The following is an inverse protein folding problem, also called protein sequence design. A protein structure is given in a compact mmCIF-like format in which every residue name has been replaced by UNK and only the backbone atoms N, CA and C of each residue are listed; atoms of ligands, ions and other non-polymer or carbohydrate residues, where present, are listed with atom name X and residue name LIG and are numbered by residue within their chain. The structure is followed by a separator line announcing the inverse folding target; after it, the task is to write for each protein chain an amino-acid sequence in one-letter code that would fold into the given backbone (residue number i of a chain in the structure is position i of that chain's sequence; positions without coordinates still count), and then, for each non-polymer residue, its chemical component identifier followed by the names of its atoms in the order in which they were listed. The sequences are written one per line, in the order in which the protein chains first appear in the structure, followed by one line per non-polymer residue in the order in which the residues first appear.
data_IF_319664962207
#
_entry.id   IF_319664962207
#
_cell.length_a   1.000
_cell.length_b   1.000
_cell.length_c   1.000
_cell.angle_alpha   90.00
_cell.angle_beta   90.00
_cell.angle_gamma   90.00
#
_symmetry.space_group_name_H-M   'P 1'
#
loop_
_entity.id
_entity.type
_entity.pdbx_description
1 polymer ?
#
# COMPACT_ATOMS: atom_id res chain seq x y z
N UNK A 1 -3.04 15.51 -1.28
CA UNK A 1 -1.84 15.56 -1.74
C UNK A 1 -0.78 16.20 -1.39
N UNK A 2 -0.81 17.67 -0.19
CA UNK A 2 0.22 17.64 0.58
C UNK A 2 0.27 16.58 2.05
N UNK A 3 -0.76 16.07 2.06
CA UNK A 3 -0.88 14.94 3.39
C UNK A 3 -0.39 13.76 2.74
N UNK A 4 0.02 13.55 1.75
CA UNK A 4 0.89 12.61 1.27
C UNK A 4 1.98 12.55 0.74
N UNK A 5 2.47 12.95 -0.75
CA UNK A 5 3.35 12.72 -1.32
C UNK A 5 3.57 13.84 -2.03
N UNK A 6 3.22 15.21 -1.91
CA UNK A 6 3.19 16.36 -2.55
C UNK A 6 3.21 16.41 -4.04
N UNK A 7 2.40 15.33 -4.55
CA UNK A 7 2.35 15.28 -6.11
C UNK A 7 3.09 13.74 -6.39
N UNK A 8 4.29 13.53 -5.72
CA UNK A 8 4.85 12.32 -6.45
C UNK A 8 4.38 11.23 -6.11
N UNK A 9 4.11 9.81 -6.39
CA UNK A 9 3.58 8.51 -6.54
C UNK A 9 2.13 8.98 -7.44
N UNK A 10 1.08 8.33 -6.42
CA UNK A 10 -0.11 8.25 -6.94
C UNK A 10 -1.37 8.25 -5.81
N UNK A 11 -2.62 8.98 -6.04
CA UNK A 11 -3.46 9.13 -4.60
C UNK A 11 -4.73 8.21 -5.39
N UNK A 12 -5.31 8.05 -4.46
CA UNK A 12 -6.76 7.37 -4.96
C UNK A 12 -8.15 8.17 -4.72
N UNK A 13 -8.14 9.37 -4.15
CA UNK A 13 -8.59 9.88 -3.84
C UNK A 13 -9.63 10.29 -2.53
N UNK A 14 -9.31 9.29 -1.46
CA UNK A 14 -10.29 9.34 -0.40
C UNK A 14 -8.92 10.38 0.77
N UNK A 15 -9.84 11.15 0.90
CA UNK A 15 -9.20 12.34 2.46
C UNK A 15 -9.12 11.04 3.92
N UNK A 16 -8.22 12.15 4.28
CA UNK A 16 -7.40 11.40 6.08
C UNK A 16 -8.47 12.05 7.19
N UNK A 17 -8.60 13.19 7.35
CA UNK A 17 -8.85 13.84 8.64
C UNK A 17 -10.11 13.38 8.92
N UNK A 18 -10.75 13.49 9.83
CA UNK A 18 -12.36 13.10 10.15
C UNK A 18 -12.44 11.67 9.98
N UNK A 19 -11.94 10.88 9.71
CA UNK A 19 -11.97 8.97 9.84
C UNK A 19 -11.81 8.33 10.69
N UNK A 20 -12.02 7.18 11.18
CA UNK A 20 -11.59 6.66 12.41
C UNK A 20 -10.83 5.32 11.51
N UNK A 21 -10.18 4.87 11.99
CA UNK A 21 -9.08 3.88 11.52
C UNK A 21 -10.21 2.66 10.66
N UNK A 22 -11.30 2.42 11.05
CA UNK A 22 -12.16 1.19 9.97
C UNK A 22 -12.43 2.06 8.46
N UNK A 23 -11.96 3.76 8.27
CA UNK A 23 -12.22 3.83 6.60
C UNK A 23 -10.80 3.67 6.15
N UNK A 24 -10.98 2.37 4.83
CA UNK A 24 -9.82 2.09 4.05
C UNK A 24 -9.32 3.29 3.60
N UNK A 25 -9.55 4.24 3.12
CA UNK A 25 -9.45 5.48 3.31
C UNK A 25 -8.25 5.69 3.51
N UNK A 26 -8.04 5.51 4.65
CA UNK A 26 -6.66 6.16 5.86
C UNK A 26 -6.38 5.13 5.94
N UNK A 27 -6.86 3.75 6.93
CA UNK A 27 -5.71 2.65 6.80
C UNK A 27 -5.34 2.31 6.14
N UNK A 28 -5.79 1.61 4.90
CA UNK A 28 -5.34 1.04 3.66
C UNK A 28 -4.37 2.13 2.96
N UNK A 29 -4.45 3.38 3.12
CA UNK A 29 -3.50 4.24 2.51
C UNK A 29 -1.94 4.26 3.59
N UNK A 30 -2.07 4.15 4.77
CA UNK A 30 -1.26 4.34 5.96
C UNK A 30 -0.37 2.60 5.78
N UNK A 31 -1.50 1.57 5.98
CA UNK A 31 -0.58 0.23 5.37
C UNK A 31 0.24 0.19 3.95
N UNK A 32 -0.17 0.80 2.96
CA UNK A 32 0.25 0.57 1.85
C UNK A 32 1.13 1.51 1.56
N UNK A 33 1.40 2.59 2.35
CA UNK A 33 2.60 3.68 2.70
C UNK A 33 3.70 2.44 4.06
N UNK A 34 3.16 2.00 4.66
CA UNK A 34 4.45 0.53 5.17
C UNK A 34 4.91 -0.28 4.66
N UNK A 35 3.88 -0.96 3.76
CA UNK A 35 4.82 -1.85 2.83
C UNK A 35 5.60 -1.11 1.97
N UNK A 36 5.04 0.25 1.42
CA UNK A 36 6.21 0.46 0.33
C UNK A 36 7.43 1.04 1.17
N UNK A 37 7.39 1.63 2.61
CA UNK A 37 8.60 1.82 2.76
C UNK A 37 9.19 0.99 3.71
N UNK A 38 8.81 -0.46 3.85
CA UNK A 38 9.56 -1.93 4.31
C UNK A 38 10.21 -2.34 2.97
N UNK A 39 9.81 -2.40 1.73
CA UNK A 39 10.26 -3.13 0.56
C UNK A 39 11.96 -2.26 0.16
N UNK A 40 11.57 -0.70 0.78
CA UNK A 40 12.54 0.35 0.15
C UNK A 40 13.50 -0.12 1.30
N UNK A 41 13.32 -0.49 2.47
CA UNK A 41 14.45 -0.64 3.94
C UNK A 41 14.74 -1.62 4.23
N UNK A 42 14.22 -2.48 3.36
CA UNK A 42 14.59 -3.87 3.06
C UNK A 42 15.50 -4.32 1.65
N UNK A 43 16.16 -3.15 1.52
CA UNK A 43 16.83 -3.32 0.19
C UNK A 43 15.88 -3.84 -1.04
N UNK A 44 15.10 -4.25 -1.01
CA UNK A 44 14.79 -4.95 -2.21
C UNK A 44 14.38 -3.60 -4.11
N UNK A 45 14.02 -3.00 -3.43
CA UNK A 45 14.06 -1.74 -4.33
C UNK A 45 14.43 -0.03 -3.71
N UNK A 46 15.03 0.65 -4.91
CA UNK A 46 14.91 2.21 -4.51
C UNK A 46 14.13 3.08 -4.42
N UNK A 47 12.56 2.72 -5.69
CA UNK A 47 11.84 3.48 -5.43
C UNK A 47 10.71 2.33 -5.74
N UNK A 48 9.13 2.25 -5.24
CA UNK A 48 8.21 1.56 -5.15
C UNK A 48 6.95 3.12 -5.11
N UNK A 49 5.85 2.45 -6.13
CA UNK A 49 4.45 2.23 -5.86
C UNK A 49 3.75 1.36 -5.55
N UNK A 50 3.17 1.32 -3.88
CA UNK A 50 2.41 -0.10 -3.81
C UNK A 50 1.00 0.85 -4.23
N UNK A 51 -0.01 -0.08 -4.96
CA UNK A 51 -1.56 -0.03 -4.99
C UNK A 51 -2.26 -0.59 -4.66
N UNK A 52 -3.48 -0.36 -3.34
CA UNK A 52 -4.26 -1.59 -2.74
C UNK A 52 -6.07 -1.07 -3.05
N UNK A 53 -6.75 -1.69 -3.58
CA UNK A 53 -8.22 -1.10 -4.06
C UNK A 53 -8.86 -2.55 -2.91
N UNK A 54 -10.05 -2.07 -2.48
CA UNK A 54 -11.21 -2.81 -2.02
C UNK A 54 -12.74 -2.40 -2.59
N UNK A 55 -13.40 -3.90 -2.34
CA UNK A 55 -14.84 -3.53 -2.33
C UNK A 55 -15.70 -3.36 -1.11
N UNK A 56 -17.04 -2.42 -1.38
CA UNK A 56 -17.88 -2.27 -0.20
C UNK A 56 -18.06 -3.98 0.47
N UNK A 57 -17.40 -3.77 2.03
CA UNK A 57 -18.45 -5.10 2.28
C UNK A 57 -17.17 -6.50 2.17
N UNK A 58 -16.03 -6.02 1.64
CA UNK A 58 -15.11 -7.26 1.01
C UNK A 58 -13.76 -6.99 2.04
N UNK A 59 -13.88 -8.05 3.17
CA UNK A 59 -12.23 -7.53 3.89
C UNK A 59 -10.91 -7.88 3.06
N UNK A 60 -10.80 -8.88 1.82
CA UNK A 60 -9.62 -9.05 1.52
C UNK A 60 -9.34 -7.43 0.38
N UNK A 61 -8.29 -7.17 0.11
CA UNK A 61 -7.96 -6.25 -1.08
C UNK A 61 -8.49 -7.11 -2.32
N UNK A 62 -9.06 -6.54 -3.41
CA UNK A 62 -9.10 -7.07 -4.85
C UNK A 62 -8.48 -7.14 -5.75
N UNK A 63 -7.23 -6.06 -5.19
CA UNK A 63 -6.26 -5.58 -6.23
C UNK A 63 -4.93 -5.24 -4.99
N UNK A 64 -3.92 -6.20 -5.25
CA UNK A 64 -2.53 -5.19 -4.50
C UNK A 64 -1.66 -5.07 -6.10
N UNK A 65 -1.08 -4.51 -6.25
CA UNK A 65 -0.28 -3.99 -7.16
C UNK A 65 0.83 -3.42 -6.83
N UNK A 66 2.27 -3.71 -7.26
CA UNK A 66 3.88 -2.91 -6.96
C UNK A 66 4.49 -2.72 -8.71
N UNK A 67 4.39 -1.37 -8.57
CA UNK A 67 5.57 -0.66 -9.49
C UNK A 67 6.28 0.01 -8.90
N UNK A 68 8.09 -0.77 -9.24
CA UNK A 68 9.27 -0.76 -9.20
C UNK A 68 10.38 0.25 -9.56
N UNK A 69 9.67 0.99 -11.04
CA UNK A 69 10.58 1.55 -12.11
C UNK A 69 11.41 1.52 -12.10
N UNK A 70 11.54 0.05 -12.46
CA UNK A 70 13.24 -0.45 -12.77
C UNK A 70 14.08 -0.54 -11.95
N UNK A 71 14.06 0.25 -10.21
CA UNK A 71 14.47 0.10 -9.62
C UNK A 71 14.56 -1.23 -8.27
N UNK A 72 14.49 -2.00 -8.97
CA UNK A 72 14.78 -3.82 -7.90
C UNK A 72 15.25 -4.64 -9.23
N UNK A 73 15.71 -5.54 -8.56
CA UNK A 73 16.32 -7.13 -9.40
C UNK A 73 15.01 -7.70 -9.65
N UNK A 74 14.10 -7.79 -8.42
CA UNK A 74 13.07 -8.52 -8.44
C UNK A 74 12.06 -7.90 -9.57
N UNK A 75 11.35 -8.85 -10.06
CA UNK A 75 9.99 -8.68 -10.88
C UNK A 75 8.70 -8.01 -9.58
N UNK A 76 7.85 -7.19 -10.57
CA UNK A 76 6.89 -6.88 -9.63
C UNK A 76 6.39 -7.81 -9.49
N UNK A 77 5.93 -8.96 -10.02
CA UNK A 77 5.06 -10.68 -9.32
C UNK A 77 5.96 -10.70 -8.30
N UNK A 78 7.48 -11.19 -8.05
CA UNK A 78 7.94 -11.15 -6.66
C UNK A 78 8.01 -10.39 -5.89
N UNK A 79 7.79 -9.21 -5.69
CA UNK A 79 7.89 -8.39 -4.73
C UNK A 79 6.34 -8.24 -4.18
N UNK A 80 5.18 -8.63 -5.10
CA UNK A 80 4.17 -9.02 -4.43
C UNK A 80 3.90 -10.23 -3.49
N UNK A 81 4.62 -11.44 -3.99
CA UNK A 81 4.15 -12.43 -3.44
C UNK A 81 5.43 -12.23 -1.97
N UNK A 82 6.60 -11.40 -2.12
CA UNK A 82 6.86 -11.01 -0.73
C UNK A 82 6.10 -10.17 -0.02
N UNK A 83 5.08 -9.02 -0.66
CA UNK A 83 4.19 -8.54 0.29
C UNK A 83 3.15 -9.42 0.49
N UNK A 84 2.31 -10.35 0.44
CA UNK A 84 1.51 -11.57 0.54
C UNK A 84 1.67 -12.08 1.27
N UNK A 85 3.19 -12.61 2.03
CA UNK A 85 3.89 -13.69 3.20
C UNK A 85 3.86 -12.35 4.00
N UNK A 86 4.61 -11.49 4.32
CA UNK A 86 4.57 -10.47 5.48
C UNK A 86 3.51 -9.51 5.83
N UNK A 87 2.62 -9.00 4.91
CA UNK A 87 1.66 -8.50 5.37
C UNK A 87 -0.26 -8.71 4.97
N UNK A 88 -0.37 -9.05 6.04
CA UNK A 88 -2.35 -8.75 5.69
C UNK A 88 -2.83 -7.55 6.18
N UNK A 89 -3.67 -7.49 4.47
CA UNK A 89 -3.75 -6.04 4.35
C UNK A 89 -5.56 -6.06 4.55
N UNK A 90 -6.04 -6.83 5.46
CA UNK A 90 -7.37 -6.96 5.75
C UNK A 90 -7.79 -5.63 6.70
N UNK A 91 -8.79 -5.17 6.49
CA UNK A 91 -8.74 -3.78 7.54
C UNK A 91 -8.81 -3.77 8.81
N UNK A 92 -9.50 -4.94 9.57
CA UNK A 92 -9.69 -5.85 10.77
C UNK A 92 -8.28 -6.14 11.08
N UNK A 93 -7.21 -6.23 10.70
CA UNK A 93 -6.05 -6.79 10.32
C UNK A 93 -5.13 -5.77 10.87
N UNK A 94 -4.94 -4.41 9.50
CA UNK A 94 -4.29 -3.52 9.77
C UNK A 94 -4.25 -2.74 10.83
N UNK A 95 -5.20 -2.51 11.57
CA UNK A 95 -5.73 -1.52 12.77
C UNK A 95 -5.56 -2.56 13.92
N UNK A 96 -5.25 -3.64 14.04
CA UNK A 96 -4.90 -4.39 15.50
C UNK A 96 -3.15 -4.09 15.43
#
# INVERSE_FOLDING_TARGET
IVDTYGGWGAHGGGAFSGKDYTKVDRSAAYAARWVAKSLVKGGLCRRVLVQVSYAIGVSHPLSISIFHYGTSQKSERELLEIVKKNFDLRPGVIVR
#
